data_IF_866595300469
#
_entry.id   IF_866595300469
#
_cell.length_a   1.000
_cell.length_b   1.000
_cell.length_c   1.000
_cell.angle_alpha   90.00
_cell.angle_beta   90.00
_cell.angle_gamma   90.00
#
_symmetry.space_group_name_H-M   'P 1'
#
loop_
_entity.id
_entity.type
_entity.pdbx_description
1 polymer ?
#
# COMPACT_ATOMS: atom_id res chain seq x y z
N UNK A 1 0.62 15.58 -15.43
CA UNK A 1 1.28 15.43 -14.32
C UNK A 1 0.60 14.52 -13.37
N UNK A 2 -0.76 14.15 -13.94
CA UNK A 2 -1.57 12.93 -13.30
C UNK A 2 -0.43 12.00 -12.86
N UNK A 3 -0.21 10.95 -13.92
CA UNK A 3 0.76 10.16 -13.62
C UNK A 3 2.10 9.78 -13.15
N UNK A 4 2.77 10.80 -13.03
CA UNK A 4 3.97 10.83 -11.98
C UNK A 4 3.63 10.72 -10.62
N UNK A 5 2.58 11.70 -9.67
CA UNK A 5 2.10 11.42 -8.69
C UNK A 5 1.66 9.67 -7.95
N UNK A 6 1.01 8.89 -9.56
CA UNK A 6 0.76 7.56 -9.32
C UNK A 6 1.95 6.32 -9.29
N UNK A 7 3.02 7.23 -9.55
CA UNK A 7 4.12 6.33 -10.00
C UNK A 7 5.01 6.31 -8.70
N UNK A 8 5.23 7.70 -7.91
CA UNK A 8 5.03 7.79 -6.77
C UNK A 8 4.44 7.62 -5.23
N UNK A 9 3.27 6.64 -5.66
CA UNK A 9 2.19 6.53 -4.49
C UNK A 9 2.63 4.72 -4.50
N UNK A 10 3.01 4.33 -6.13
CA UNK A 10 3.54 2.78 -6.35
C UNK A 10 4.87 2.77 -5.69
N UNK A 11 5.79 3.62 -5.97
CA UNK A 11 6.92 3.28 -4.86
C UNK A 11 7.08 3.46 -3.68
N UNK A 12 6.00 4.50 -2.91
CA UNK A 12 6.25 4.82 -1.90
C UNK A 12 5.43 3.68 -1.02
N UNK A 13 4.33 2.32 -1.67
CA UNK A 13 3.72 1.49 -1.59
C UNK A 13 4.72 0.52 -1.44
N UNK A 14 5.48 0.72 -2.71
CA UNK A 14 6.60 -0.93 -2.35
C UNK A 14 7.64 -0.71 -1.27
N UNK A 15 8.03 0.33 -0.79
CA UNK A 15 8.88 1.05 0.35
C UNK A 15 8.09 1.09 1.64
N UNK A 16 7.09 0.97 1.75
CA UNK A 16 6.14 0.82 2.83
C UNK A 16 6.26 -0.29 3.73
N UNK A 17 7.81 -0.31 4.20
CA UNK A 17 7.50 -1.83 5.35
C UNK A 17 6.77 -1.32 6.89
N UNK A 18 6.73 -0.27 6.98
CA UNK A 18 6.18 0.00 8.40
C UNK A 18 4.77 0.24 8.53
N UNK A 19 4.21 0.02 9.20
CA UNK A 19 2.76 0.43 9.43
C UNK A 19 2.28 1.58 9.02
N UNK A 20 3.09 2.76 10.29
CA UNK A 20 3.46 3.97 9.91
C UNK A 20 3.35 4.67 8.44
N UNK A 21 4.14 4.10 7.77
CA UNK A 21 4.42 4.61 6.40
C UNK A 21 2.97 4.07 5.42
N UNK A 22 2.37 3.05 5.46
CA UNK A 22 1.57 2.70 5.28
C UNK A 22 0.26 3.55 5.58
N UNK A 23 -0.08 3.78 6.88
CA UNK A 23 -0.57 5.28 7.29
C UNK A 23 -0.22 6.46 6.19
N UNK A 24 0.70 6.84 6.33
CA UNK A 24 0.91 8.00 5.53
C UNK A 24 0.90 8.33 4.15
N UNK A 25 0.82 7.27 3.70
CA UNK A 25 1.00 7.28 2.22
C UNK A 25 -0.29 7.11 2.23
N UNK A 26 -1.53 6.25 2.56
CA UNK A 26 -3.03 6.08 2.50
C UNK A 26 -3.70 6.96 3.01
N UNK A 27 -3.10 7.95 3.91
CA UNK A 27 -3.86 9.34 4.16
C UNK A 27 -3.28 10.33 2.98
N UNK A 28 -2.42 9.71 2.49
CA UNK A 28 -1.88 11.06 1.60
C UNK A 28 -2.59 10.92 0.12
N UNK A 29 -3.27 9.88 -0.16
CA UNK A 29 -4.42 9.21 -1.06
C UNK A 29 -5.29 9.80 -0.68
N UNK A 30 -5.82 9.63 0.53
CA UNK A 30 -7.50 10.02 0.77
C UNK A 30 -7.62 11.36 0.35
N UNK A 31 -6.37 12.84 0.70
CA UNK A 31 -6.51 13.83 0.48
C UNK A 31 -6.33 14.06 -1.06
N UNK A 32 -5.76 13.26 -1.73
CA UNK A 32 -5.18 13.85 -2.99
C UNK A 32 -6.67 13.70 -4.03
N UNK A 33 -7.12 14.89 -4.53
CA UNK A 33 -7.81 15.47 -5.58
C UNK A 33 -7.70 14.52 -7.00
N UNK A 34 -6.29 13.94 -7.31
CA UNK A 34 -6.18 13.12 -7.94
C UNK A 34 -6.43 11.52 -8.47
N UNK A 35 -6.79 11.34 -6.92
CA UNK A 35 -7.29 9.80 -6.72
C UNK A 35 -8.69 9.87 -7.16
N UNK A 36 -8.74 8.40 -8.01
CA UNK A 36 -9.95 8.04 -8.51
C UNK A 36 -11.29 7.70 -7.37
N UNK A 37 -12.20 8.13 -7.21
CA UNK A 37 -13.31 7.53 -5.92
C UNK A 37 -12.69 5.99 -5.14
N UNK A 38 -12.53 5.25 -6.03
CA UNK A 38 -12.32 3.68 -5.63
C UNK A 38 -11.19 3.68 -4.85
N UNK A 39 -10.36 4.10 -5.35
CA UNK A 39 -8.89 4.91 -5.04
C UNK A 39 -8.96 5.35 -3.48
N UNK A 40 -9.55 6.56 -3.10
CA UNK A 40 -10.04 7.01 -2.16
C UNK A 40 -10.86 6.14 -1.26
N UNK A 41 -11.41 5.21 -1.60
CA UNK A 41 -12.18 4.34 -0.20
C UNK A 41 -11.35 3.51 0.11
N UNK A 42 -10.85 3.26 -0.88
CA UNK A 42 -9.77 1.97 -0.47
C UNK A 42 -8.42 2.28 0.66
N UNK A 43 -7.28 3.73 0.15
CA UNK A 43 -7.36 4.43 1.08
C UNK A 43 -7.85 4.61 2.11
N UNK A 44 -9.04 5.41 2.53
CA UNK A 44 -9.63 5.71 3.72
C UNK A 44 -10.03 4.32 4.61
N UNK A 45 -10.29 3.12 3.98
CA UNK A 45 -9.99 1.83 4.97
C UNK A 45 -9.21 1.61 5.63
N UNK A 46 -8.02 1.38 4.61
CA UNK A 46 -6.82 1.61 5.69
C UNK A 46 -6.15 2.48 6.22
N UNK A 47 -6.60 3.72 6.49
CA UNK A 47 -6.39 4.80 7.24
C UNK A 47 -7.31 4.57 8.38
N UNK A 48 -8.53 4.30 8.49
CA UNK A 48 -9.05 3.76 9.54
C UNK A 48 -9.09 2.29 10.60
N UNK A 49 -8.62 2.16 9.54
CA UNK A 49 -7.76 0.50 10.30
C UNK A 49 -6.65 0.49 11.13
N UNK A 50 -5.67 1.44 10.53
CA UNK A 50 -4.11 1.95 10.97
C UNK A 50 -4.23 3.41 12.62
N UNK A 51 -5.44 3.53 12.21
CA UNK A 51 -5.72 5.26 13.16
C UNK A 51 -5.99 4.39 14.29
N UNK A 52 -6.22 3.10 14.44
CA UNK A 52 -6.96 2.61 15.86
C UNK A 52 -5.47 2.11 16.44
N UNK A 53 -4.25 1.67 15.94
CA UNK A 53 -3.63 1.01 16.05
C UNK A 53 -2.35 1.75 16.18
N UNK A 54 -2.39 2.67 15.20
CA UNK A 54 -1.04 3.37 15.43
C UNK A 54 -0.58 4.06 16.58
N UNK A 55 -1.48 4.52 17.37
CA UNK A 55 -1.77 5.03 18.69
C UNK A 55 -1.07 4.23 19.79
N UNK A 56 -1.77 3.32 19.81
CA UNK A 56 -1.18 1.60 20.81
C UNK A 56 -0.13 0.96 20.42
N UNK A 57 0.78 1.20 21.75
CA UNK A 57 2.18 0.59 21.97
C UNK A 57 2.39 -0.75 21.36
N UNK A 58 1.20 -1.60 21.27
CA UNK A 58 0.87 -2.79 21.46
C UNK A 58 -0.45 -3.28 20.73
N UNK A 59 -0.62 -2.93 19.01
CA UNK A 59 -1.62 -3.57 18.69
C UNK A 59 -1.99 -4.77 18.51
N UNK A 60 -2.99 -4.94 18.84
CA UNK A 60 -3.20 -6.56 17.84
C UNK A 60 -3.03 -6.73 16.64
N UNK A 61 -2.43 -8.24 16.53
CA UNK A 61 -1.64 -9.03 15.44
C UNK A 61 -2.98 -9.09 14.57
N UNK A 62 -4.17 -9.21 14.83
CA UNK A 62 -5.66 -9.90 13.92
C UNK A 62 -5.64 -8.38 13.20
N UNK A 63 -5.28 -7.07 13.82
CA UNK A 63 -5.67 -5.87 13.28
C UNK A 63 -4.38 -4.92 12.17
N UNK A 64 -3.41 -5.92 13.05
CA UNK A 64 -1.96 -5.79 11.97
C UNK A 64 -2.21 -6.33 10.35
N UNK A 65 -2.97 -7.83 10.44
CA UNK A 65 -3.19 -8.73 9.52
C UNK A 65 -4.00 -7.96 8.45
N UNK A 66 -5.31 -7.33 9.19
CA UNK A 66 -6.20 -6.79 8.34
C UNK A 66 -6.29 -5.72 7.85
N UNK A 67 -5.14 -4.82 8.56
CA UNK A 67 -4.56 -3.41 7.66
C UNK A 67 -3.66 -3.88 6.79
N UNK A 68 -2.98 -5.08 6.81
CA UNK A 68 -1.83 -5.68 5.86
C UNK A 68 -2.88 -5.88 4.43
N UNK A 69 -3.83 -6.73 4.48
CA UNK A 69 -4.84 -7.40 3.78
C UNK A 69 -5.16 -6.11 2.55
N UNK A 70 -5.87 -5.02 3.78
CA UNK A 70 -6.32 -3.91 3.12
C UNK A 70 -5.42 -3.03 2.33
N UNK A 71 -4.15 -2.76 2.63
CA UNK A 71 -3.18 -2.45 2.30
C UNK A 71 -2.68 -3.34 0.64
N UNK A 72 -2.91 -4.33 0.84
CA UNK A 72 -2.86 -5.39 -1.01
C UNK A 72 -3.67 -5.04 -1.35
N UNK A 73 -5.01 -4.92 -1.04
CA UNK A 73 -5.80 -4.47 -1.80
C UNK A 73 -5.99 -3.32 -2.69
N UNK A 74 -5.47 -1.91 -1.54
CA UNK A 74 -4.80 -0.59 -2.22
C UNK A 74 -4.29 -0.46 -3.05
N UNK A 75 -3.18 -1.33 -2.82
CA UNK A 75 -1.63 -1.27 -4.14
C UNK A 75 -2.17 -2.50 -5.17
N UNK A 76 -2.71 -3.11 -5.58
CA UNK A 76 -3.51 -3.83 -6.56
C UNK A 76 -4.47 -2.71 -7.39
N UNK A 77 -5.70 -2.30 -6.76
CA UNK A 77 -5.77 -0.77 -7.35
C UNK A 77 -4.87 0.25 -7.93
N UNK A 78 -3.83 0.71 -7.27
CA UNK A 78 -3.30 1.68 -7.60
C UNK A 78 -2.24 0.72 -8.61
N UNK A 79 -1.87 -0.40 -9.04
CA UNK A 79 -1.33 -1.37 -10.09
C UNK A 79 -2.08 -1.32 -11.29
N UNK A 80 -3.46 -1.77 -11.03
CA UNK A 80 -4.52 -1.64 -12.17
C UNK A 80 -4.84 -0.50 -13.02
N UNK A 81 -4.86 0.72 -11.56
CA UNK A 81 -5.07 2.26 -12.39
C UNK A 81 -3.88 2.48 -13.16
N UNK A 82 -2.50 2.20 -13.40
CA UNK A 82 -2.01 2.36 -14.00
C UNK A 82 -1.38 1.71 -15.50
N UNK A 83 -2.34 0.00 -14.77
CA UNK A 83 -2.49 -0.59 -16.27
C UNK A 83 -2.96 -0.32 -17.29
N UNK A 84 -4.70 0.30 -17.23
CA UNK A 84 -5.52 1.11 -17.58
C UNK A 84 -4.58 2.41 -18.62
N UNK A 85 -3.70 3.00 -18.24
CA UNK A 85 -2.76 3.98 -18.95
C UNK A 85 -1.71 3.41 -19.49
N UNK A 86 -0.78 2.10 -19.58
CA UNK A 86 -0.10 0.97 -19.68
C UNK A 86 -0.37 0.17 -20.74
N UNK A 87 -1.38 0.11 -21.09
CA UNK A 87 -1.80 -0.78 -22.72
C UNK A 87 -0.65 -0.84 -23.81
N UNK A 88 0.29 -0.23 -23.34
CA UNK A 88 1.69 -0.32 -24.72
C UNK A 88 2.85 -1.09 -24.03
N UNK A 89 3.09 -1.51 -22.72
CA UNK A 89 4.51 -2.39 -22.55
C UNK A 89 4.83 -3.21 -21.79
N UNK A 90 4.05 -4.96 -22.02
CA UNK A 90 4.29 -5.97 -21.23
C UNK A 90 5.64 -5.84 -20.70
N UNK A 91 5.45 -5.30 -19.47
CA UNK A 91 6.71 -5.84 -18.27
C UNK A 91 6.33 -5.35 -16.92
N UNK A 92 5.68 -6.55 -15.90
CA UNK A 92 6.09 -6.71 -14.56
C UNK A 92 6.51 -7.64 -14.52
N UNK A 93 7.69 -7.93 -14.06
CA UNK A 93 8.38 -8.86 -13.67
C UNK A 93 8.03 -9.22 -12.03
N UNK A 94 7.76 -11.02 -12.04
CA UNK A 94 7.28 -11.33 -10.84
C UNK A 94 7.47 -10.82 -9.49
N UNK A 95 6.62 -10.06 -8.75
CA UNK A 95 7.02 -9.82 -7.14
C UNK A 95 6.23 -10.44 -6.73
N UNK A 96 6.46 -11.84 -6.50
CA UNK A 96 6.27 -13.00 -5.97
C UNK A 96 7.44 -13.10 -5.07
N UNK A 97 7.36 -12.15 -3.81
CA UNK A 97 7.93 -12.64 -2.36
C UNK A 97 6.85 -12.91 -1.54
N UNK A 98 6.58 -13.88 -1.04
CA UNK A 98 6.04 -13.39 0.20
C UNK A 98 7.19 -13.47 1.53
N UNK A 99 7.01 -12.30 2.02
CA UNK A 99 8.10 -11.65 3.34
C UNK A 99 7.27 -12.73 4.03
N UNK A 100 8.18 -14.05 4.83
CA UNK A 100 8.32 -14.81 5.57
C UNK A 100 9.65 -14.86 6.05
N UNK A 101 10.41 -13.64 7.08
CA UNK A 101 11.80 -13.87 7.23
C UNK A 101 12.00 -15.19 8.26
N UNK A 102 12.59 -16.32 8.32
CA UNK A 102 13.41 -16.73 9.35
C UNK A 102 14.89 -16.94 8.76
N UNK A 103 15.52 -16.28 9.92
CA UNK A 103 16.93 -16.39 9.83
C UNK A 103 17.87 -17.63 10.07
N UNK A 104 19.07 -17.57 9.60
CA UNK A 104 20.21 -17.96 10.04
C UNK A 104 21.15 -18.11 9.29
N UNK A 105 21.87 -17.21 10.11
CA UNK A 105 23.82 -16.97 9.96
C UNK A 105 24.32 -17.74 10.25
N UNK A 106 25.40 -18.65 9.48
CA UNK A 106 26.45 -19.10 10.08
C UNK A 106 27.50 -18.45 9.89
N UNK A 107 28.59 -18.70 11.04
CA UNK A 107 29.76 -18.77 11.29
C UNK A 107 30.88 -19.49 10.45
#
# INVERSE_FOLDING_TARGET
>A
MQQQTYRQWQIAAQNATSFRAKFNLAAEIVKSELSSREIRRAARRVVRTLETVIDLPIASAELLRKAHERFGALTELLLSATDLTASNEKNYPELLTPCIGRGSEPV
#
